data_IF_029500293899
#
_entry.id   IF_029500293899
#
_cell.length_a   1.000
_cell.length_b   1.000
_cell.length_c   1.000
_cell.angle_alpha   90.00
_cell.angle_beta   90.00
_cell.angle_gamma   90.00
#
_symmetry.space_group_name_H-M   'P 1'
#
loop_
_entity.id
_entity.type
_entity.pdbx_description
1 polymer ?
#
# COMPACT_ATOMS: atom_id res chain seq x y z
N UNK A 1 -49.24 -0.40 34.40
CA UNK A 1 -47.83 0.62 33.75
C UNK A 1 -48.26 1.79 34.34
N UNK A 2 -46.60 2.54 34.21
CA UNK A 2 -46.13 3.63 33.96
C UNK A 2 -46.57 4.99 35.33
N UNK A 3 -45.85 4.84 36.57
CA UNK A 3 -45.22 5.58 37.59
C UNK A 3 -43.94 6.39 37.17
N UNK A 4 -43.68 7.15 37.58
CA UNK A 4 -42.79 8.25 38.22
C UNK A 4 -42.14 8.50 36.13
N UNK A 5 -42.33 10.27 36.15
CA UNK A 5 -41.93 11.80 37.07
C UNK A 5 -40.36 12.06 36.91
N UNK A 6 -40.48 12.83 36.48
CA UNK A 6 -38.72 13.96 36.91
C UNK A 6 -38.16 14.36 36.20
N UNK A 7 -37.87 15.72 35.86
CA UNK A 7 -37.14 16.42 35.61
C UNK A 7 -35.83 16.86 35.85
N UNK A 8 -34.39 16.99 34.94
CA UNK A 8 -33.23 17.80 35.22
C UNK A 8 -32.20 17.93 34.18
N UNK A 9 -32.84 19.35 33.91
CA UNK A 9 -31.74 20.54 33.87
C UNK A 9 -30.58 19.87 33.90
N UNK A 10 -29.41 20.70 32.66
CA UNK A 10 -29.04 21.46 32.04
C UNK A 10 -27.59 22.27 33.14
N UNK A 11 -26.38 22.13 31.82
CA UNK A 11 -25.39 23.33 32.58
C UNK A 11 -24.25 22.65 32.78
N UNK A 12 -22.92 22.28 32.55
CA UNK A 12 -21.89 23.48 32.96
C UNK A 12 -20.86 22.74 31.78
N UNK A 13 -20.15 23.61 31.17
CA UNK A 13 -18.74 24.23 30.49
C UNK A 13 -18.21 24.06 31.41
N UNK A 14 -16.68 23.22 31.05
CA UNK A 14 -15.35 23.81 31.82
C UNK A 14 -14.50 23.74 30.25
N UNK A 15 -14.07 24.88 30.06
CA UNK A 15 -12.84 25.40 29.28
C UNK A 15 -11.63 25.09 30.12
N UNK A 16 -10.65 24.69 29.88
CA UNK A 16 -9.31 25.06 30.41
C UNK A 16 -8.08 25.09 29.40
N UNK A 17 -7.15 25.85 29.01
CA UNK A 17 -6.66 26.36 28.42
C UNK A 17 -4.75 26.25 28.64
N UNK A 18 -3.65 26.39 28.10
CA UNK A 18 -2.46 27.14 27.79
C UNK A 18 -1.53 26.22 28.30
N UNK A 19 -0.91 26.04 27.35
CA UNK A 19 0.72 26.47 27.19
C UNK A 19 1.62 26.94 27.79
N UNK A 20 3.05 25.95 28.10
CA UNK A 20 4.54 26.50 28.44
C UNK A 20 5.11 26.44 29.41
N UNK A 21 6.07 25.18 29.31
CA UNK A 21 8.03 25.09 29.86
C UNK A 21 7.98 24.87 30.75
N UNK A 22 8.71 23.90 31.65
CA UNK A 22 9.91 24.07 32.54
C UNK A 22 11.04 23.35 31.88
N UNK A 23 12.19 24.08 31.43
CA UNK A 23 13.62 23.20 31.87
C UNK A 23 13.73 22.19 32.68
N UNK A 24 14.47 21.70 33.02
CA UNK A 24 16.11 21.50 32.16
C UNK A 24 16.28 20.21 33.36
N UNK A 25 17.54 19.55 32.73
CA UNK A 25 18.25 18.46 33.06
C UNK A 25 18.58 16.89 32.44
N UNK A 26 20.04 17.27 31.42
CA UNK A 26 21.31 16.21 31.53
C UNK A 26 20.84 15.12 31.37
N UNK A 27 21.17 14.41 31.02
CA UNK A 27 22.43 13.38 30.67
C UNK A 27 22.45 12.27 29.27
N UNK A 28 23.21 11.85 28.55
CA UNK A 28 23.72 10.96 28.57
C UNK A 28 22.64 10.51 26.79
N UNK A 29 23.86 10.20 25.36
CA UNK A 29 24.16 9.50 24.45
C UNK A 29 22.90 8.83 23.91
N UNK A 30 22.88 9.12 22.43
CA UNK A 30 23.10 8.32 21.98
C UNK A 30 22.50 9.23 20.15
N UNK A 31 24.01 9.63 19.53
CA UNK A 31 23.49 10.00 17.94
C UNK A 31 22.43 8.85 17.33
N UNK A 32 21.14 8.64 17.37
CA UNK A 32 19.91 7.95 16.79
C UNK A 32 20.27 9.02 15.53
N UNK A 33 21.10 8.84 14.05
CA UNK A 33 20.74 9.18 12.73
C UNK A 33 19.17 8.54 12.13
N UNK A 34 18.38 9.46 12.97
CA UNK A 34 16.81 9.22 12.01
C UNK A 34 16.97 9.26 10.54
N UNK A 35 17.58 8.07 9.87
CA UNK A 35 17.71 8.41 8.53
C UNK A 35 16.26 7.90 8.18
N UNK A 36 15.22 9.21 8.28
CA UNK A 36 14.36 9.80 7.51
C UNK A 36 14.79 9.41 6.06
N UNK A 37 14.31 8.52 5.50
CA UNK A 37 13.99 7.70 4.20
C UNK A 37 13.72 8.89 3.34
N UNK A 38 14.06 9.88 2.52
CA UNK A 38 14.20 10.94 1.88
C UNK A 38 13.91 9.97 0.50
N UNK A 39 12.30 9.99 0.20
CA UNK A 39 11.88 8.62 -0.72
C UNK A 39 12.14 9.92 -1.93
N UNK A 40 13.23 9.30 -3.32
CA UNK A 40 13.83 9.84 -3.87
C UNK A 40 12.03 10.91 -4.57
N UNK A 41 12.51 11.72 -5.11
CA UNK A 41 11.16 12.78 -6.01
C UNK A 41 10.49 11.49 -6.66
N UNK A 42 9.75 12.03 -7.21
CA UNK A 42 8.43 10.83 -7.43
C UNK A 42 9.45 10.72 -9.21
N UNK A 43 9.45 9.39 -9.15
CA UNK A 43 10.47 8.91 -10.48
C UNK A 43 9.55 9.10 -11.68
N UNK A 44 9.34 9.62 -12.49
CA UNK A 44 8.95 9.44 -13.85
C UNK A 44 9.17 8.29 -14.70
N UNK A 45 9.88 7.33 -14.16
CA UNK A 45 10.48 6.37 -15.22
C UNK A 45 9.26 5.73 -15.79
N UNK A 46 9.85 5.55 -16.95
CA UNK A 46 8.95 4.84 -17.72
C UNK A 46 8.77 3.59 -17.98
N UNK A 47 7.81 2.31 -17.87
CA UNK A 47 7.93 0.57 -17.94
C UNK A 47 8.21 0.17 -18.95
N UNK A 48 8.54 1.53 -20.08
CA UNK A 48 8.78 0.70 -21.47
C UNK A 48 10.11 -0.99 -21.52
N UNK A 49 10.94 -0.41 -20.22
CA UNK A 49 12.26 -1.70 -20.80
C UNK A 49 11.88 -2.57 -19.53
N UNK A 50 10.41 -2.96 -18.97
CA UNK A 50 10.34 -3.91 -17.66
C UNK A 50 10.16 -4.97 -18.43
N UNK A 51 9.79 -5.35 -20.12
CA UNK A 51 9.51 -6.59 -20.36
C UNK A 51 11.49 -7.01 -20.24
N UNK A 52 12.24 -6.37 -20.59
CA UNK A 52 13.52 -7.10 -20.32
C UNK A 52 13.67 -7.78 -19.05
N UNK A 53 12.70 -7.78 -18.00
CA UNK A 53 12.73 -8.10 -16.43
C UNK A 53 11.97 -8.93 -16.50
N UNK A 54 10.89 -9.53 -17.43
CA UNK A 54 10.00 -10.71 -17.36
C UNK A 54 10.84 -12.10 -17.04
N UNK A 55 10.54 -12.69 -15.60
CA UNK A 55 10.73 -13.67 -14.96
C UNK A 55 12.11 -13.70 -13.90
N UNK A 56 12.03 -12.35 -13.44
CA UNK A 56 12.62 -11.85 -12.29
C UNK A 56 12.01 -11.56 -11.62
N UNK A 57 12.68 -11.43 -10.29
CA UNK A 57 11.79 -10.97 -8.69
C UNK A 57 11.81 -9.11 -8.82
N UNK A 58 10.68 -9.06 -8.61
CA UNK A 58 10.83 -7.39 -7.93
C UNK A 58 11.76 -7.02 -7.18
N UNK A 59 12.62 -7.92 -6.42
CA UNK A 59 14.06 -7.31 -5.70
C UNK A 59 15.12 -7.57 -6.06
N UNK A 60 15.06 -8.23 -7.27
CA UNK A 60 16.25 -8.77 -8.02
C UNK A 60 16.65 -7.33 -9.11
N UNK A 61 15.35 -6.61 -9.12
CA UNK A 61 15.91 -5.30 -10.44
C UNK A 61 15.11 -4.72 -9.60
N UNK A 62 15.83 -4.09 -8.08
CA UNK A 62 15.14 -3.34 -7.60
C UNK A 62 14.01 -2.50 -8.10
N UNK A 63 12.67 -2.78 -8.75
CA UNK A 63 12.37 -2.31 -9.44
C UNK A 63 11.16 -1.50 -8.26
N UNK A 64 10.82 -1.51 -7.62
CA UNK A 64 10.16 -0.46 -6.68
C UNK A 64 11.17 0.74 -6.57
N UNK A 65 12.48 0.89 -6.19
CA UNK A 65 13.23 1.77 -6.51
C UNK A 65 13.24 2.58 -7.70
N UNK A 66 14.01 1.83 -8.69
CA UNK A 66 14.32 2.17 -9.47
C UNK A 66 13.07 2.49 -10.72
N UNK A 67 11.96 2.33 -10.68
CA UNK A 67 10.92 2.78 -11.24
C UNK A 67 9.83 3.95 -10.43
N UNK A 68 10.58 4.17 -9.24
CA UNK A 68 9.49 5.40 -8.16
C UNK A 68 8.09 4.48 -7.76
N UNK A 69 8.16 2.99 -7.89
CA UNK A 69 6.39 2.92 -7.62
C UNK A 69 6.55 3.15 -6.13
N UNK A 70 7.46 3.08 -5.32
CA UNK A 70 7.02 3.62 -3.63
C UNK A 70 6.25 4.35 -3.52
N UNK A 71 6.26 6.02 -4.15
CA UNK A 71 6.02 7.13 -4.51
C UNK A 71 4.92 6.79 -4.99
N UNK A 72 4.58 6.05 -5.80
CA UNK A 72 3.08 6.58 -6.73
C UNK A 72 2.36 5.51 -5.79
N UNK A 73 2.24 4.11 -5.50
CA UNK A 73 1.91 3.24 -4.78
C UNK A 73 1.28 3.99 -3.11
N UNK A 74 2.51 4.89 -2.61
CA UNK A 74 1.69 5.63 -1.61
C UNK A 74 1.28 6.76 -1.95
N UNK A 75 0.98 7.41 -3.00
CA UNK A 75 0.09 8.03 -3.66
C UNK A 75 -1.62 8.13 -4.03
N UNK A 76 -1.35 6.32 -4.38
CA UNK A 76 -2.96 5.91 -4.75
C UNK A 76 -3.41 4.87 -3.62
N UNK A 77 -1.91 4.73 -2.33
CA UNK A 77 -3.06 3.68 -1.02
C UNK A 77 -3.67 4.44 0.10
N UNK A 78 -2.61 5.67 0.10
CA UNK A 78 -2.61 6.33 1.06
C UNK A 78 -2.59 5.63 2.66
N UNK A 79 -3.76 6.29 3.20
CA UNK A 79 -3.20 5.40 5.16
C UNK A 79 -2.96 3.72 4.41
N UNK A 80 -3.02 3.18 3.45
CA UNK A 80 -3.12 1.70 3.16
C UNK A 80 -1.31 0.95 2.86
N UNK A 81 -0.99 2.15 2.68
CA UNK A 81 0.34 2.35 1.99
C UNK A 81 1.64 1.74 2.86
N UNK A 82 1.71 2.00 4.25
CA UNK A 82 2.47 1.77 5.59
C UNK A 82 2.37 0.18 5.68
N UNK A 83 0.74 -0.38 5.74
CA UNK A 83 0.86 -1.59 5.62
C UNK A 83 1.16 -2.45 4.50
N UNK A 84 1.39 -1.67 2.98
CA UNK A 84 1.27 -2.49 1.97
C UNK A 84 3.03 -2.51 2.09
N UNK A 85 3.81 -1.59 2.33
CA UNK A 85 4.97 -2.14 2.33
C UNK A 85 5.65 -2.57 3.90
N UNK A 86 4.98 -2.67 4.75
CA UNK A 86 5.29 -3.76 5.82
C UNK A 86 5.52 -5.11 5.38
N UNK A 87 4.15 -5.53 4.82
CA UNK A 87 3.82 -6.80 4.45
C UNK A 87 4.19 -7.30 2.74
N UNK A 88 5.36 -6.58 2.30
CA UNK A 88 5.77 -6.71 1.00
C UNK A 88 6.88 -7.64 1.52
N UNK A 89 7.12 -8.80 1.33
CA UNK A 89 8.14 -9.69 1.83
C UNK A 89 8.33 -10.86 1.04
N UNK A 90 7.19 -11.52 0.46
CA UNK A 90 7.17 -12.76 -0.34
C UNK A 90 6.65 -12.23 -2.03
N UNK A 91 7.62 -12.16 -2.70
CA UNK A 91 6.87 -12.04 -3.92
C UNK A 91 7.12 -12.42 -5.29
N UNK A 92 6.74 -12.78 -6.14
CA UNK A 92 6.65 -13.68 -7.52
C UNK A 92 7.24 -12.63 -9.03
N UNK A 93 7.70 -13.80 -9.45
CA UNK A 93 8.15 -12.89 -11.03
C UNK A 93 7.52 -12.27 -11.77
N UNK A 94 8.19 -10.87 -12.56
CA UNK A 94 7.41 -10.56 -13.26
C UNK A 94 6.53 -11.12 -14.70
N UNK A 95 5.39 -11.04 -14.26
CA UNK A 95 4.79 -11.45 -15.48
C UNK A 95 4.25 -10.72 -16.71
N UNK A 96 4.22 -11.38 -18.16
CA UNK A 96 3.74 -10.56 -19.21
C UNK A 96 2.84 -11.17 -19.66
N UNK A 97 1.52 -10.08 -19.95
CA UNK A 97 0.29 -10.54 -20.48
C UNK A 97 0.44 -9.61 -21.75
N UNK A 98 0.59 -9.32 -23.23
CA UNK A 98 0.18 -8.36 -23.72
C UNK A 98 1.18 -7.05 -23.37
N UNK A 99 0.60 -6.00 -23.30
CA UNK A 99 1.07 -4.79 -22.81
C UNK A 99 1.16 -4.39 -21.33
N UNK A 100 0.82 -5.55 -20.90
CA UNK A 100 0.82 -5.38 -18.89
C UNK A 100 1.96 -6.06 -18.59
N UNK A 101 2.73 -5.53 -17.37
CA UNK A 101 3.22 -6.26 -16.64
C UNK A 101 2.77 -6.45 -15.23
N UNK A 102 2.56 -7.58 -14.77
CA UNK A 102 2.15 -7.95 -13.29
C UNK A 102 2.91 -8.91 -12.69
N UNK A 103 2.66 -8.40 -11.09
CA UNK A 103 3.50 -9.93 -10.39
C UNK A 103 2.57 -9.55 -8.81
N UNK A 104 3.10 -9.99 -8.09
CA UNK A 104 2.27 -10.64 -6.92
C UNK A 104 3.29 -10.61 -5.84
N UNK A 105 2.57 -9.92 -4.53
CA UNK A 105 3.31 -9.44 -3.15
C UNK A 105 2.24 -9.87 -1.88
N UNK A 106 3.06 -10.58 -0.51
CA UNK A 106 2.47 -10.89 0.35
C UNK A 106 3.67 -10.45 1.84
N UNK A 107 3.22 -10.82 2.47
CA UNK A 107 3.73 -10.95 3.76
C UNK A 107 4.20 -12.53 4.23
N UNK A 108 5.47 -12.94 4.57
CA UNK A 108 6.32 -13.92 4.67
C UNK A 108 5.57 -15.21 5.97
N UNK A 109 5.03 -16.34 5.10
CA UNK A 109 4.38 -16.95 5.60
C UNK A 109 3.13 -16.63 6.26
N UNK A 110 2.33 -15.88 5.42
CA UNK A 110 1.33 -15.55 5.56
C UNK A 110 0.25 -15.01 4.27
N UNK A 111 0.95 -15.95 3.05
CA UNK A 111 0.19 -15.12 2.23
C UNK A 111 -1.05 -15.25 1.75
N UNK A 112 -2.03 -16.00 2.83
CA UNK A 112 -3.28 -15.99 2.72
C UNK A 112 -4.17 -15.06 3.30
N UNK A 113 -3.90 -14.71 4.33
CA UNK A 113 -4.43 -13.40 5.42
C UNK A 113 -4.49 -11.75 4.72
N UNK A 114 -3.10 -11.40 3.63
CA UNK A 114 -2.85 -10.45 2.72
C UNK A 114 -2.17 -10.61 1.63
N UNK A 115 -2.85 -10.55 0.84
CA UNK A 115 -1.87 -10.21 -0.67
C UNK A 115 -2.42 -9.23 -1.87
N UNK A 116 -1.52 -8.73 -2.62
CA UNK A 116 -1.07 -8.04 -3.32
C UNK A 116 -1.10 -8.28 -4.58
N UNK A 117 -1.79 -7.73 -5.76
CA UNK A 117 -1.30 -8.00 -6.99
C UNK A 117 -1.44 -6.88 -7.75
N UNK A 118 -0.26 -6.08 -8.28
CA UNK A 118 0.35 -5.17 -8.60
C UNK A 118 -0.02 -5.44 -10.38
N UNK A 119 -0.38 -4.51 -10.96
CA UNK A 119 -0.56 -4.52 -12.51
C UNK A 119 0.25 -2.96 -12.87
N UNK A 120 1.18 -2.83 -13.56
CA UNK A 120 1.96 -2.09 -14.53
C UNK A 120 0.98 -2.32 -16.18
N UNK A 121 0.56 -0.89 -16.35
CA UNK A 121 0.52 -1.12 -17.86
C UNK A 121 1.69 -0.32 -18.59
N UNK A 122 1.98 -0.63 -19.45
CA UNK A 122 3.62 -0.26 -20.57
C UNK A 122 3.13 0.91 -21.38
N UNK A 123 1.76 1.20 -21.62
CA UNK A 123 1.74 1.36 -22.97
C UNK A 123 1.13 2.99 -22.41
N UNK A 124 0.49 3.49 -20.98
CA UNK A 124 -0.08 4.23 -20.51
C UNK A 124 0.59 4.94 -19.21
N UNK A 125 1.88 3.84 -18.47
CA UNK A 125 2.31 4.16 -17.83
C UNK A 125 1.57 4.33 -16.67
N UNK A 126 0.87 3.72 -16.37
CA UNK A 126 0.14 3.40 -14.79
C UNK A 126 -0.07 1.97 -13.98
N UNK A 127 -0.60 2.29 -13.15
CA UNK A 127 -0.26 1.39 -11.89
C UNK A 127 -1.89 1.42 -11.22
N UNK A 128 -2.13 -0.12 -11.52
CA UNK A 128 -3.05 -0.44 -10.48
C UNK A 128 -2.44 -1.37 -9.21
N UNK A 129 -3.09 -1.74 -8.18
CA UNK A 129 -2.84 -2.08 -6.89
C UNK A 129 -4.36 -3.34 -6.52
N UNK A 130 -4.18 -4.32 -6.41
CA UNK A 130 -5.16 -5.66 -5.86
C UNK A 130 -4.53 -5.45 -4.65
N UNK A 131 -5.67 -5.41 -3.51
CA UNK A 131 -5.45 -5.78 -2.15
C UNK A 131 -6.43 -6.81 -1.71
N UNK A 132 -5.91 -8.32 -1.61
CA UNK A 132 -6.95 -9.21 -0.95
C UNK A 132 -6.58 -9.37 0.59
N UNK A 133 -7.48 -8.88 1.31
CA UNK A 133 -7.51 -8.74 3.04
C UNK A 133 -8.27 -9.42 3.27
N UNK A 134 -8.35 -10.72 4.62
CA UNK A 134 -9.29 -11.40 5.43
C UNK A 134 -10.66 -11.36 4.31
N UNK A 135 -10.05 -12.11 3.43
CA UNK A 135 -11.66 -12.27 2.29
C UNK A 135 -11.99 -10.89 1.46
N UNK A 136 -11.59 -10.11 1.62
CA UNK A 136 -12.08 -8.68 0.74
C UNK A 136 -11.36 -7.76 0.19
N UNK A 137 -11.87 -7.79 -0.89
CA UNK A 137 -10.67 -6.97 -2.04
C UNK A 137 -10.75 -5.98 -2.43
N UNK A 138 -9.91 -4.92 -2.36
CA UNK A 138 -9.67 -3.64 -2.47
C UNK A 138 -8.92 -3.39 -4.27
N UNK A 139 -9.15 -2.26 -4.60
CA UNK A 139 -8.45 -1.93 -5.78
C UNK A 139 -8.17 -0.19 -5.77
N UNK A 140 -6.85 -0.13 -6.01
CA UNK A 140 -6.23 1.39 -6.14
C UNK A 140 -6.12 1.87 -7.00
N UNK A 141 -6.19 2.73 -8.00
CA UNK A 141 -6.26 3.14 -9.56
C UNK A 141 -5.49 4.30 -9.05
N UNK A 142 -4.58 4.35 -10.21
CA UNK A 142 -3.87 5.88 -10.79
C UNK A 142 -4.35 6.89 -11.21
N UNK A 143 -4.56 7.74 -10.86
CA UNK A 143 -5.63 8.89 -11.72
C UNK A 143 -7.02 8.22 -11.84
N UNK A 144 -7.31 7.13 -11.18
CA UNK A 144 -8.89 7.00 -11.60
C UNK A 144 -8.59 5.71 -12.88
N UNK A 145 -7.82 5.62 -13.33
CA UNK A 145 -7.41 4.80 -14.59
C UNK A 145 -7.89 3.37 -14.26
N UNK A 146 -8.78 2.56 -14.73
CA UNK A 146 -8.78 1.04 -14.80
C UNK A 146 -8.37 0.45 -15.92
N UNK A 147 -7.02 -0.44 -15.40
CA UNK A 147 -6.41 -1.03 -16.43
C UNK A 147 -7.22 -2.42 -16.72
N UNK A 148 -7.38 -2.87 -18.00
CA UNK A 148 -7.85 -3.60 -18.85
C UNK A 148 -7.48 -5.16 -18.54
N UNK A 149 -7.77 -5.93 -18.06
CA UNK A 149 -7.09 -7.30 -18.21
C UNK A 149 -7.39 -8.36 -19.22
N UNK A 150 -6.53 -8.82 -19.91
CA UNK A 150 -6.37 -9.52 -20.85
C UNK A 150 -6.28 -10.86 -20.21
N UNK A 151 -6.55 -12.52 -20.76
CA UNK A 151 -7.50 -13.47 -20.41
C UNK A 151 -6.22 -14.54 -19.57
N UNK A 152 -4.92 -14.40 -19.85
CA UNK A 152 -3.83 -15.03 -18.91
C UNK A 152 -3.79 -14.32 -17.88
N UNK A 153 -3.88 -12.85 -17.75
CA UNK A 153 -3.92 -12.36 -16.47
C UNK A 153 -5.12 -12.27 -16.16
N UNK A 154 -6.31 -12.23 -16.26
CA UNK A 154 -7.40 -12.18 -15.82
C UNK A 154 -7.42 -14.27 -14.64
N UNK A 155 -6.73 -15.10 -15.48
CA UNK A 155 -7.26 -16.10 -15.21
C UNK A 155 -5.98 -16.22 -13.75
N UNK A 156 -4.53 -15.87 -14.43
CA UNK A 156 -3.93 -15.17 -12.58
C UNK A 156 -4.60 -14.84 -11.66
N UNK A 157 -5.04 -13.52 -11.78
CA UNK A 157 -6.43 -12.89 -10.95
C UNK A 157 -7.43 -13.89 -10.50
N UNK A 158 -7.84 -14.61 -11.06
CA UNK A 158 -9.07 -15.19 -10.24
C UNK A 158 -8.36 -16.22 -9.62
N UNK A 159 -7.45 -17.00 -9.40
CA UNK A 159 -7.07 -17.99 -8.99
C UNK A 159 -6.69 -16.89 -7.82
N UNK A 160 -5.71 -16.18 -7.87
CA UNK A 160 -5.42 -15.96 -6.46
C UNK A 160 -6.28 -15.38 -5.72
N UNK A 161 -7.22 -14.85 -6.18
CA UNK A 161 -8.62 -14.44 -5.61
C UNK A 161 -9.16 -15.17 -5.17
N UNK A 162 -9.31 -16.61 -5.76
CA UNK A 162 -10.14 -17.72 -4.75
C UNK A 162 -8.87 -18.60 -3.98
N UNK A 163 -7.52 -19.02 -3.69
CA UNK A 163 -6.84 -19.06 -2.59
C UNK A 163 -7.27 -18.12 -1.49
N UNK A 164 -7.36 -16.82 -1.63
CA UNK A 164 -7.88 -15.74 -0.51
C UNK A 164 -9.21 -15.90 -0.06
N UNK A 165 -10.08 -17.12 -0.99
CA UNK A 165 -11.13 -17.19 -0.03
C UNK A 165 -11.71 -18.52 0.58
N UNK A 166 -10.38 -19.20 0.97
CA UNK A 166 -10.50 -21.06 1.18
C UNK A 166 -9.58 -20.91 2.67
#
# INVERSE_FOLDING_TARGET
>A
MKYFTVITVLILLICSCKNNSSNDGDMQTTDSADTAMTLPPASTANFKDLEKHVGKLPKEIDLFQKYGLYSRIEDIMKSDFAEFKENWNEETPLKKDGEMIYFTGCKAGDCKSNNYFIVLDLMINKINVYNFKNEKGRSYEEDHTVIGMPFKMTDDFMKLREEQSK
#
